data_IF_429301268985
#
_entry.id   IF_429301268985
#
_cell.length_a   1.000
_cell.length_b   1.000
_cell.length_c   1.000
_cell.angle_alpha   90.00
_cell.angle_beta   90.00
_cell.angle_gamma   90.00
#
_symmetry.space_group_name_H-M   'P 1'
#
loop_
_entity.id
_entity.type
_entity.pdbx_description
1 polymer ?
#
# COMPACT_ATOMS: atom_id res chain seq x y z
N UNK A 1 3.50 -33.34 -8.94
CA UNK A 1 4.21 -32.34 -8.10
C UNK A 1 3.26 -31.60 -6.61
N UNK A 2 3.58 -32.08 -5.59
CA UNK A 2 3.23 -31.69 -4.45
C UNK A 2 3.43 -30.57 -3.63
N UNK A 3 2.54 -29.37 -3.48
CA UNK A 3 3.58 -28.20 -3.62
C UNK A 3 2.56 -28.50 -1.69
N UNK A 4 3.50 -27.88 -0.66
CA UNK A 4 3.41 -27.78 1.06
C UNK A 4 3.42 -26.30 1.21
N UNK A 5 2.47 -25.71 1.46
CA UNK A 5 2.35 -24.64 1.81
C UNK A 5 2.45 -24.95 3.24
N UNK A 6 4.10 -23.79 3.64
CA UNK A 6 5.01 -23.87 4.81
C UNK A 6 4.80 -22.03 5.58
N UNK A 7 4.69 -21.90 6.23
CA UNK A 7 3.88 -21.04 7.33
C UNK A 7 5.29 -19.61 6.90
N UNK A 8 4.34 -18.39 6.64
CA UNK A 8 5.39 -17.46 6.15
C UNK A 8 6.98 -17.15 6.92
N UNK A 9 7.09 -17.23 8.27
CA UNK A 9 8.28 -17.12 8.82
C UNK A 9 9.20 -17.94 8.68
N UNK A 10 8.91 -18.87 7.99
CA UNK A 10 10.19 -19.42 7.27
C UNK A 10 10.72 -19.48 6.18
N UNK A 11 10.45 -18.25 5.64
CA UNK A 11 10.89 -17.61 4.13
C UNK A 11 11.96 -16.41 4.39
N UNK A 12 11.17 -15.70 5.31
CA UNK A 12 11.84 -14.38 6.35
C UNK A 12 13.15 -15.09 6.74
N UNK A 13 13.46 -16.09 7.23
CA UNK A 13 14.80 -16.85 8.07
C UNK A 13 15.88 -17.24 6.68
N UNK A 14 15.21 -17.37 5.49
CA UNK A 14 16.27 -17.22 4.28
C UNK A 14 16.18 -16.61 3.28
N UNK A 15 16.66 -15.30 3.77
CA UNK A 15 17.06 -13.94 2.90
C UNK A 15 18.15 -14.98 1.60
N UNK A 16 17.04 -15.16 0.22
CA UNK A 16 17.77 -15.44 -0.71
C UNK A 16 18.42 -14.56 -1.12
N UNK A 17 19.82 -14.74 -1.71
CA UNK A 17 20.38 -13.79 -2.77
C UNK A 17 19.57 -13.15 -3.61
N UNK A 18 20.13 -11.83 -3.92
CA UNK A 18 19.49 -11.46 -5.21
C UNK A 18 19.95 -12.42 -6.48
N UNK A 19 20.41 -12.95 -6.23
CA UNK A 19 21.13 -13.95 -7.56
C UNK A 19 20.62 -15.20 -7.64
N UNK A 20 20.67 -15.95 -6.25
CA UNK A 20 19.32 -17.19 -5.83
C UNK A 20 18.05 -16.79 -6.44
N UNK A 21 17.39 -15.43 -6.33
CA UNK A 21 16.35 -14.76 -6.55
C UNK A 21 15.76 -14.96 -8.07
N UNK A 22 17.05 -14.62 -8.92
CA UNK A 22 17.43 -14.40 -10.11
C UNK A 22 16.68 -15.51 -11.08
N UNK A 23 17.54 -16.08 -10.72
CA UNK A 23 17.82 -17.91 -11.14
C UNK A 23 16.32 -18.58 -10.84
N UNK A 24 16.03 -18.50 -9.60
CA UNK A 24 14.54 -19.16 -9.20
C UNK A 24 13.42 -18.62 -9.89
N UNK A 25 13.35 -16.92 -10.41
CA UNK A 25 12.59 -16.80 -11.21
C UNK A 25 12.65 -16.40 -12.84
N UNK A 26 13.69 -16.83 -13.13
CA UNK A 26 14.48 -17.04 -14.67
C UNK A 26 14.30 -15.52 -15.31
N UNK A 27 14.59 -14.68 -14.88
CA UNK A 27 15.09 -13.50 -14.58
C UNK A 27 16.37 -13.02 -15.27
N UNK A 28 17.22 -14.43 -15.82
CA UNK A 28 18.62 -13.67 -16.28
C UNK A 28 18.28 -12.69 -17.71
N UNK A 29 17.17 -12.72 -17.60
CA UNK A 29 17.14 -11.93 -19.20
C UNK A 29 16.53 -10.24 -19.33
N UNK A 30 15.45 -10.50 -17.84
CA UNK A 30 14.99 -8.92 -17.78
C UNK A 30 16.06 -7.58 -17.04
N UNK A 31 16.45 -7.13 -17.81
CA UNK A 31 16.79 -5.86 -17.34
C UNK A 31 15.82 -4.81 -16.45
N UNK A 32 16.21 -5.18 -15.24
CA UNK A 32 15.26 -4.48 -13.61
C UNK A 32 15.39 -3.02 -14.29
N UNK A 33 14.12 -1.96 -14.17
CA UNK A 33 14.25 -0.48 -14.35
C UNK A 33 15.25 0.00 -13.54
N UNK A 34 15.42 1.31 -14.16
CA UNK A 34 16.67 2.13 -13.55
C UNK A 34 15.83 2.49 -12.35
N UNK A 35 16.45 2.07 -11.08
CA UNK A 35 15.96 2.73 -9.83
C UNK A 35 15.76 3.90 -9.61
N UNK A 36 14.66 4.35 -9.69
CA UNK A 36 13.91 5.53 -8.95
C UNK A 36 14.14 5.86 -7.76
N UNK A 37 14.99 7.11 -7.50
CA UNK A 37 15.01 8.07 -6.24
C UNK A 37 13.52 8.40 -5.71
N UNK A 38 13.49 7.77 -4.86
CA UNK A 38 12.09 7.55 -3.95
C UNK A 38 11.79 8.90 -2.99
N UNK A 39 13.07 9.44 -2.54
CA UNK A 39 13.51 10.02 -1.09
C UNK A 39 12.35 11.12 -0.77
N UNK A 40 12.35 12.42 -1.49
CA UNK A 40 11.07 13.37 -1.31
C UNK A 40 10.24 13.51 -0.98
N UNK A 41 9.38 12.51 -2.20
CA UNK A 41 7.67 11.96 -2.63
C UNK A 41 7.60 10.99 -1.85
N UNK A 42 8.50 10.36 -0.72
CA UNK A 42 7.28 9.15 0.46
C UNK A 42 7.46 9.82 1.50
N UNK A 43 8.05 10.93 1.65
CA UNK A 43 8.26 11.64 3.13
C UNK A 43 6.91 12.12 3.50
N UNK A 44 6.16 12.72 2.34
CA UNK A 44 4.91 13.48 2.63
C UNK A 44 3.87 12.28 2.40
N UNK A 45 4.28 11.24 1.90
CA UNK A 45 3.15 10.15 1.81
C UNK A 45 3.28 9.86 3.36
N UNK A 46 4.35 9.19 3.99
CA UNK A 46 4.47 8.99 4.96
C UNK A 46 3.81 9.99 6.10
N UNK A 47 4.82 10.92 5.85
CA UNK A 47 3.51 12.17 7.07
C UNK A 47 2.32 11.80 7.32
N UNK A 48 1.71 12.02 5.98
CA UNK A 48 -0.10 11.98 5.59
C UNK A 48 -0.28 10.44 6.50
N UNK A 49 -0.10 9.56 6.10
CA UNK A 49 -0.23 8.18 7.14
C UNK A 49 -0.17 8.13 8.49
N UNK A 50 0.81 9.33 9.15
CA UNK A 50 1.39 9.13 10.62
C UNK A 50 0.51 10.04 11.10
N UNK A 51 0.13 11.38 10.52
CA UNK A 51 -1.09 11.95 10.93
C UNK A 51 -2.50 11.10 10.74
N UNK A 52 -2.53 10.38 9.61
CA UNK A 52 -3.76 9.50 9.80
C UNK A 52 -3.70 8.69 11.64
N UNK A 53 -3.06 7.88 11.86
CA UNK A 53 -2.55 7.11 13.00
C UNK A 53 -2.81 8.06 14.11
N UNK A 54 -1.79 9.14 14.23
CA UNK A 54 -2.20 10.28 15.78
C UNK A 54 -4.07 10.36 15.96
N UNK A 55 -4.57 10.98 14.08
CA UNK A 55 -5.42 11.23 14.73
C UNK A 55 -6.95 10.05 15.22
N UNK A 56 -6.83 8.76 14.24
CA UNK A 56 -7.32 7.46 14.36
C UNK A 56 -7.01 6.82 15.50
N UNK A 57 -6.23 7.18 15.99
CA UNK A 57 -5.51 6.33 17.29
C UNK A 57 -5.05 5.13 16.93
N UNK A 58 -4.73 4.99 15.78
CA UNK A 58 -4.23 3.61 15.49
C UNK A 58 -2.82 2.98 14.79
N UNK A 59 -2.33 2.05 15.14
CA UNK A 59 -0.57 2.33 15.81
C UNK A 59 -0.23 1.82 13.79
N UNK A 60 -1.25 1.42 12.90
CA UNK A 60 -0.65 0.93 11.44
C UNK A 60 -1.91 1.43 10.69
N UNK A 61 -1.48 1.82 9.49
CA UNK A 61 -1.99 2.82 8.33
C UNK A 61 -2.23 2.21 7.33
N UNK A 62 -1.32 1.03 7.11
CA UNK A 62 -0.91 0.14 5.67
C UNK A 62 -1.60 -1.48 6.22
N UNK A 63 -2.03 -1.87 5.34
CA UNK A 63 -2.20 -3.73 5.50
C UNK A 63 -0.78 -3.91 4.51
N UNK A 64 0.19 -4.20 5.45
CA UNK A 64 1.38 -5.22 4.94
C UNK A 64 0.96 -6.24 4.92
N UNK A 65 1.01 -6.84 3.39
CA UNK A 65 0.53 -8.36 3.32
C UNK A 65 1.71 -9.40 3.57
N UNK A 66 2.81 -9.26 4.22
CA UNK A 66 3.77 -9.39 4.64
C UNK A 66 3.76 -9.55 6.14
N UNK A 67 3.44 -8.84 6.47
CA UNK A 67 3.06 -8.49 8.24
C UNK A 67 1.98 -8.90 9.06
N UNK A 68 1.57 -9.41 9.79
CA UNK A 68 0.53 -9.77 10.19
C UNK A 68 0.69 -9.37 12.02
N UNK A 69 0.36 -8.37 12.52
CA UNK A 69 0.15 -8.41 13.98
C UNK A 69 -0.55 -8.99 14.94
N UNK A 70 0.03 -9.46 16.09
CA UNK A 70 -1.13 -10.14 17.09
C UNK A 70 -2.40 -9.28 17.60
N UNK A 71 -2.92 -8.03 17.10
CA UNK A 71 -3.68 -7.27 17.31
C UNK A 71 -3.65 -6.73 16.25
N UNK A 72 -4.60 -6.81 15.28
CA UNK A 72 -5.05 -5.90 13.77
C UNK A 72 -5.57 -5.17 13.97
N UNK A 73 -5.20 -3.43 13.17
CA UNK A 73 -5.64 -2.85 13.35
C UNK A 73 -7.43 -3.04 13.26
N UNK A 74 -8.30 -1.95 13.97
CA UNK A 74 -10.02 -1.73 13.77
C UNK A 74 -10.40 -1.05 12.34
N UNK A 75 -9.52 -0.20 12.88
CA UNK A 75 -9.81 1.03 11.72
C UNK A 75 -8.76 0.74 10.28
N UNK A 76 -9.38 1.18 9.41
CA UNK A 76 -8.27 1.12 8.16
C UNK A 76 -8.21 2.58 7.56
N UNK A 77 -6.80 2.80 7.20
CA UNK A 77 -6.86 3.95 6.36
C UNK A 77 -7.59 3.73 4.54
N UNK A 78 -8.78 4.44 3.96
CA UNK A 78 -8.62 5.82 4.45
C UNK A 78 -9.61 6.55 5.42
N UNK A 79 -10.31 5.44 6.48
CA UNK A 79 -11.26 5.82 6.87
C UNK A 79 -11.11 7.26 8.15
N UNK A 80 -12.19 8.06 8.39
CA UNK A 80 -12.16 9.06 8.98
C UNK A 80 -13.25 9.25 9.91
N UNK A 81 -12.53 8.74 11.20
CA UNK A 81 -13.76 9.14 12.50
C UNK A 81 -13.34 10.62 12.95
N UNK A 82 -11.94 10.24 13.76
CA UNK A 82 -11.47 11.48 15.04
C UNK A 82 -10.95 12.81 14.30
N UNK A 83 -10.44 12.57 13.07
CA UNK A 83 -9.63 13.08 12.25
C UNK A 83 -10.63 15.33 11.54
N UNK A 84 -9.99 15.98 12.35
CA UNK A 84 -11.00 17.42 12.27
C UNK A 84 -10.93 17.65 10.27
N UNK A 85 -11.75 17.75 9.93
CA UNK A 85 -11.65 17.87 8.50
C UNK A 85 -10.79 18.76 8.21
N UNK A 86 -10.45 20.03 8.28
CA UNK A 86 -9.05 20.71 7.61
C UNK A 86 -7.76 19.58 7.34
N UNK A 87 -7.65 18.47 8.55
CA UNK A 87 -6.85 17.68 8.80
C UNK A 87 -6.64 16.81 7.64
N UNK A 88 -8.14 16.48 7.36
CA UNK A 88 -8.36 14.83 6.46
C UNK A 88 -7.94 15.24 5.17
N UNK A 89 -8.40 16.74 4.74
CA UNK A 89 -7.73 17.23 3.25
C UNK A 89 -6.62 17.39 3.19
N UNK A 90 -5.79 17.61 4.08
CA UNK A 90 -4.40 17.44 4.58
C UNK A 90 -3.86 16.35 3.96
N UNK A 91 -4.47 15.31 4.58
CA UNK A 91 -4.00 14.16 4.80
C UNK A 91 -4.04 13.24 3.49
N UNK A 92 -5.15 13.83 2.62
CA UNK A 92 -5.68 13.08 1.64
C UNK A 92 -4.57 14.04 0.31
N UNK A 93 -4.02 15.05 0.31
CA UNK A 93 -3.26 15.65 -0.49
C UNK A 93 -1.79 14.74 -0.31
N UNK A 94 -1.29 15.22 1.23
CA UNK A 94 0.04 14.20 1.46
C UNK A 94 0.18 12.92 1.18
N UNK A 95 -1.15 12.18 0.81
CA UNK A 95 -1.59 10.67 0.32
C UNK A 95 -1.70 10.59 -1.05
N UNK A 96 -1.96 11.57 -1.78
CA UNK A 96 -2.71 11.75 -3.14
C UNK A 96 -1.33 10.23 -3.44
N UNK A 97 -2.66 9.72 -4.43
CA UNK A 97 -2.69 8.13 -5.49
C UNK A 97 -1.80 6.86 -4.25
N UNK A 98 -2.42 7.17 -3.49
CA UNK A 98 -2.43 6.28 -2.54
C UNK A 98 -3.86 4.68 -3.21
N UNK A 99 -3.18 3.88 -2.91
CA UNK A 99 -4.06 2.61 -3.55
C UNK A 99 -5.46 2.83 -2.83
N UNK A 100 -5.82 3.47 -1.74
CA UNK A 100 -7.15 2.87 -0.90
C UNK A 100 -7.81 3.90 -1.38
N UNK A 101 -7.68 5.17 -1.86
CA UNK A 101 -8.26 6.21 -2.50
C UNK A 101 -8.72 6.30 -3.82
N UNK A 102 -8.10 4.71 -4.87
CA UNK A 102 -8.60 4.87 -6.18
C UNK A 102 -9.12 3.02 -5.68
N UNK A 103 -8.96 2.31 -5.36
CA UNK A 103 -9.48 0.40 -5.05
C UNK A 103 -10.37 0.52 -4.15
N UNK A 104 -10.52 1.47 -3.07
CA UNK A 104 -11.10 0.85 -1.99
C UNK A 104 -10.33 -0.07 -0.81
N UNK A 105 -10.95 -0.96 -0.10
CA UNK A 105 -10.05 -1.89 1.01
C UNK A 105 -9.73 -2.78 0.08
N UNK A 106 -8.83 -3.45 0.23
CA UNK A 106 -8.24 -4.53 -0.04
C UNK A 106 -9.04 -5.72 -0.33
N UNK A 107 -9.24 -6.62 -1.38
CA UNK A 107 -10.22 -7.70 -1.33
C UNK A 107 -9.57 -9.00 -0.66
N UNK A 108 -8.84 -8.74 0.33
CA UNK A 108 -8.22 -9.60 0.91
C UNK A 108 -7.56 -9.41 2.30
N UNK A 109 -7.43 -9.50 3.39
CA UNK A 109 -7.21 -9.48 4.57
C UNK A 109 -6.46 -10.79 5.27
N UNK A 110 -5.27 -10.34 6.28
CA UNK A 110 -4.53 -11.31 7.09
C UNK A 110 -5.51 -11.83 8.38
N UNK A 111 -4.82 -12.85 8.85
CA UNK A 111 -5.10 -12.96 10.33
C UNK A 111 -4.57 -14.45 10.59
N UNK A 112 -4.03 -14.02 11.64
CA UNK A 112 -3.03 -15.13 12.49
C UNK A 112 -2.15 -15.86 11.71
N UNK A 113 -1.46 -15.23 10.66
CA UNK A 113 -0.28 -15.06 9.50
C UNK A 113 -0.99 -16.17 8.55
N UNK A 114 -2.58 -15.91 8.22
CA UNK A 114 -3.05 -16.20 6.89
C UNK A 114 -3.51 -15.73 5.90
N UNK A 115 -3.64 -15.65 5.02
CA UNK A 115 -4.76 -14.70 3.91
C UNK A 115 -5.89 -15.34 3.58
N UNK A 116 -7.09 -14.44 3.59
CA UNK A 116 -8.61 -14.76 3.44
C UNK A 116 -9.15 -13.61 2.60
N UNK A 117 -9.60 -13.94 1.79
CA UNK A 117 -10.80 -12.76 1.42
C UNK A 117 -11.64 -12.01 2.10
N UNK A 118 -11.53 -10.83 2.08
CA UNK A 118 -12.33 -9.95 2.60
C UNK A 118 -13.84 -10.17 2.75
N UNK A 119 -14.00 -10.55 4.33
CA UNK A 119 -15.67 -10.64 4.95
C UNK A 119 -15.74 -12.26 4.86
N UNK A 120 -14.60 -12.87 4.64
CA UNK A 120 -14.18 -14.24 4.88
C UNK A 120 -13.13 -15.03 6.15
N UNK A 121 -12.63 -14.19 6.79
CA UNK A 121 -11.86 -14.51 7.49
C UNK A 121 -12.12 -15.54 9.39
N UNK A 122 -13.75 -15.53 8.95
CA UNK A 122 -13.98 -16.09 10.17
C UNK A 122 -13.98 -15.11 11.00
N UNK A 123 -13.84 -13.59 10.99
CA UNK A 123 -14.37 -12.88 12.53
C UNK A 123 -15.61 -12.05 12.81
N UNK A 124 -16.17 -12.15 13.54
CA UNK A 124 -17.64 -11.25 13.90
C UNK A 124 -18.75 -12.52 13.45
N UNK A 125 -18.00 -13.53 13.17
CA UNK A 125 -19.08 -14.22 12.46
C UNK A 125 -18.95 -14.33 10.88
N UNK A 126 -18.19 -14.04 10.14
CA UNK A 126 -17.90 -13.92 8.88
C UNK A 126 -17.61 -15.63 8.58
N UNK A 127 -18.35 -15.86 7.34
CA UNK A 127 -17.82 -17.40 7.08
C UNK A 127 -15.94 -17.58 6.94
N UNK A 128 -15.55 -18.81 6.96
CA UNK A 128 -14.23 -18.75 7.08
C UNK A 128 -14.06 -19.62 5.00
N UNK A 129 -13.49 -19.07 4.77
CA UNK A 129 -13.14 -19.42 3.07
C UNK A 129 -11.68 -20.77 3.19
N UNK A 130 -12.52 -21.49 2.47
CA UNK A 130 -11.33 -22.42 2.01
C UNK A 130 -10.27 -22.26 1.30
N UNK A 131 -9.33 -23.25 1.08
CA UNK A 131 -7.85 -22.60 0.51
C UNK A 131 -8.12 -22.60 -1.06
N UNK A 132 -8.86 -23.34 -1.63
CA UNK A 132 -9.46 -23.11 -2.94
C UNK A 132 -10.28 -21.70 -3.31
N UNK A 133 -11.17 -21.30 -2.66
CA UNK A 133 -11.91 -19.79 -2.71
C UNK A 133 -10.65 -18.61 -2.44
N UNK A 134 -9.99 -19.07 -1.46
CA UNK A 134 -9.09 -18.14 -1.07
C UNK A 134 -7.84 -18.15 -2.58
N UNK A 135 -7.70 -18.88 -3.22
CA UNK A 135 -7.13 -19.12 -4.22
C UNK A 135 -7.45 -18.22 -5.36
N UNK A 136 -9.00 -18.78 -5.58
CA UNK A 136 -9.86 -17.77 -6.87
C UNK A 136 -9.80 -16.61 -6.69
N UNK A 137 -9.80 -16.09 -4.98
CA UNK A 137 -9.90 -14.35 -4.77
C UNK A 137 -8.27 -13.91 -5.00
N UNK A 138 -7.59 -14.72 -4.74
CA UNK A 138 -6.20 -14.03 -4.65
C UNK A 138 -5.57 -13.97 -5.88
N UNK A 139 -5.33 -14.83 -6.52
CA UNK A 139 -5.14 -14.76 -7.88
C UNK A 139 -5.31 -13.27 -8.82
N UNK A 140 -6.49 -13.38 -9.45
CA UNK A 140 -6.81 -11.99 -9.78
C UNK A 140 -6.93 -10.86 -9.22
N UNK A 141 -6.94 -11.20 -8.24
CA UNK A 141 -5.98 -9.85 -7.15
C UNK A 141 -5.07 -9.31 -7.70
N UNK A 142 -3.58 -10.24 -7.04
CA UNK A 142 -2.48 -9.97 -7.58
C UNK A 142 -2.00 -9.52 -9.09
N UNK A 143 -2.62 -10.13 -10.16
CA UNK A 143 -2.62 -10.24 -11.58
C UNK A 143 -2.89 -8.91 -11.77
N UNK A 144 -4.37 -8.22 -11.41
CA UNK A 144 -4.49 -6.59 -11.51
C UNK A 144 -3.87 -5.75 -10.82
N UNK A 145 -2.97 -6.20 -9.65
CA UNK A 145 -1.95 -5.13 -9.26
C UNK A 145 -0.67 -5.03 -9.66
N UNK A 146 -0.55 -6.36 -10.24
CA UNK A 146 1.15 -6.39 -11.34
C UNK A 146 0.99 -5.48 -12.68
N UNK A 147 -0.93 -5.76 -13.30
CA UNK A 147 -0.64 -5.01 -14.42
C UNK A 147 -0.80 -3.52 -13.95
N UNK A 148 -1.49 -3.16 -13.02
CA UNK A 148 -1.10 -1.30 -12.63
C UNK A 148 0.18 -0.79 -12.38
N UNK A 149 0.75 -1.95 -11.65
CA UNK A 149 1.99 -1.86 -11.31
C UNK A 149 3.41 -1.60 -12.74
N UNK A 150 2.73 -2.20 -13.52
CA UNK A 150 3.65 -1.86 -15.16
C UNK A 150 2.96 -0.88 -15.38
N UNK A 151 1.78 -0.87 -15.79
CA UNK A 151 1.02 0.86 -16.47
C UNK A 151 2.11 1.96 -15.12
N UNK A 152 1.66 1.98 -13.90
CA UNK A 152 2.80 3.38 -13.50
C UNK A 152 3.95 3.25 -13.87
N UNK A 153 4.87 2.30 -13.83
CA UNK A 153 6.16 2.17 -14.36
C UNK A 153 6.49 2.80 -15.68
N UNK A 154 5.50 2.28 -16.61
CA UNK A 154 5.68 2.80 -18.12
C UNK A 154 5.03 4.55 -18.07
N UNK A 155 4.20 4.88 -17.51
CA UNK A 155 4.11 6.29 -17.56
C UNK A 155 5.10 7.18 -16.61
N UNK A 156 5.80 6.87 -15.67
CA UNK A 156 6.87 7.39 -15.23
C UNK A 156 7.79 7.37 -16.38
N UNK A 157 8.36 6.15 -17.13
CA UNK A 157 9.08 6.43 -17.79
C UNK A 157 9.23 7.03 -19.14
N UNK A 158 7.59 7.51 -19.47
CA UNK A 158 7.03 8.31 -20.38
C UNK A 158 7.24 9.87 -19.62
N UNK A 159 6.89 9.74 -18.67
CA UNK A 159 6.81 11.33 -17.96
C UNK A 159 8.38 11.84 -17.85
N UNK A 160 9.27 11.21 -17.55
CA UNK A 160 10.82 11.08 -17.47
C UNK A 160 11.32 11.77 -18.90
N UNK A 161 10.75 11.10 -20.07
CA UNK A 161 11.09 11.14 -21.48
C UNK A 161 10.34 12.81 -21.65
N UNK A 162 9.20 12.84 -21.31
CA UNK A 162 8.93 14.20 -21.84
C UNK A 162 7.45 13.68 -23.11
N UNK A 163 7.24 12.67 -22.83
CA UNK A 163 6.65 11.29 -23.92
C UNK A 163 5.31 11.10 -23.05
N UNK A 164 4.99 11.25 -22.03
CA UNK A 164 3.82 11.32 -21.28
C UNK A 164 2.62 11.90 -21.81
N UNK A 165 1.31 11.29 -21.63
CA UNK A 165 0.14 11.49 -22.45
C UNK A 165 -0.60 11.56 -21.02
N UNK A 166 -1.91 12.57 -20.92
CA UNK A 166 -2.62 12.56 -19.64
C UNK A 166 -2.86 11.54 -19.34
N UNK A 167 -3.30 10.68 -19.45
CA UNK A 167 -3.40 9.26 -18.75
C UNK A 167 -2.28 8.60 -18.15
N UNK A 168 -0.98 8.89 -18.84
CA UNK A 168 -0.21 8.56 -17.80
C UNK A 168 0.32 9.53 -17.12
N UNK A 169 -0.18 10.70 -16.75
CA UNK A 169 0.07 11.67 -15.73
C UNK A 169 -1.08 11.80 -14.32
N UNK A 170 -2.36 11.05 -14.78
CA UNK A 170 -3.29 10.60 -13.91
C UNK A 170 -2.74 9.14 -13.04
N UNK A 171 -2.06 8.51 -13.65
CA UNK A 171 -1.37 7.54 -12.57
C UNK A 171 -0.08 7.81 -11.83
N UNK A 172 0.53 9.35 -11.96
CA UNK A 172 1.24 9.92 -11.27
C UNK A 172 0.62 10.99 -9.99
N UNK A 173 -0.46 10.64 -9.36
CA UNK A 173 -1.12 11.50 -9.04
C UNK A 173 -0.15 12.24 -7.39
N UNK A 174 1.16 11.28 -7.04
CA UNK A 174 2.35 11.61 -6.51
C UNK A 174 2.66 13.05 -6.72
N UNK A 175 2.88 13.16 -7.77
CA UNK A 175 3.06 14.41 -8.51
C UNK A 175 2.36 15.93 -7.72
N UNK A 176 1.40 15.31 -7.20
CA UNK A 176 0.21 16.38 -6.66
C UNK A 176 0.32 16.86 -5.15
N UNK A 177 1.11 16.16 -4.51
CA UNK A 177 1.33 15.78 -2.98
C UNK A 177 2.16 17.25 -2.64
N UNK A 178 1.74 17.77 -1.58
CA UNK A 178 2.52 19.30 -1.00
C UNK A 178 3.65 18.75 -0.96
N UNK A 179 4.40 19.84 -0.82
CA UNK A 179 5.79 19.73 -0.02
C UNK A 179 6.01 19.96 1.13
N UNK A 180 7.29 19.34 1.83
CA UNK A 180 7.02 19.41 3.41
C UNK A 180 6.83 20.55 3.87
N UNK A 181 7.62 21.65 3.52
CA UNK A 181 7.34 23.09 3.71
C UNK A 181 5.56 23.71 3.50
N UNK A 182 5.19 23.41 2.42
CA UNK A 182 3.36 23.58 2.34
C UNK A 182 2.85 22.64 3.68
N UNK A 183 3.21 21.40 3.66
CA UNK A 183 2.34 20.71 4.95
C UNK A 183 2.32 21.61 6.39
N UNK A 184 4.05 21.71 6.82
CA UNK A 184 4.28 22.48 7.91
C UNK A 184 3.43 24.11 8.06
N UNK A 185 3.15 24.55 7.23
CA UNK A 185 2.81 25.68 6.42
C UNK A 185 1.37 25.88 6.96
N UNK A 186 0.62 24.69 6.43
CA UNK A 186 -0.98 24.14 6.87
C UNK A 186 -1.06 23.57 7.90
N UNK A 187 0.01 23.64 8.82
CA UNK A 187 -0.36 22.73 10.38
C UNK A 187 -0.08 23.95 11.23
N UNK A 188 0.61 24.56 11.08
CA UNK A 188 1.21 25.67 11.66
C UNK A 188 -0.53 26.58 11.79
N UNK A 189 -1.15 27.02 10.38
CA UNK A 189 -2.22 27.64 10.39
C UNK A 189 -3.29 26.89 11.15
N UNK A 190 -3.31 25.69 11.54
CA UNK A 190 -4.09 25.03 12.69
C UNK A 190 -3.87 25.77 14.32
N UNK A 191 -5.09 26.49 14.36
CA UNK A 191 -4.95 26.74 15.97
C UNK A 191 -5.36 25.91 16.82
N UNK A 192 -4.58 25.80 17.67
CA UNK A 192 -5.11 24.64 18.86
C UNK A 192 -6.18 25.69 19.58
N UNK A 193 -7.19 25.21 20.24
CA UNK A 193 -7.72 25.70 21.05
C UNK A 193 -6.85 25.68 22.49
N UNK A 194 -6.47 26.95 23.34
CA UNK A 194 -6.01 26.99 24.48
C UNK A 194 -6.51 25.87 25.12
N UNK A 195 -5.92 25.14 25.94
CA UNK A 195 -5.49 23.77 26.65
C UNK A 195 -6.55 24.69 27.67
#
# INVERSE_FOLDING_TARGET
MTFQLVANVQLEKRLLTAEELREMWGLDAVQMPKTIPVTELHWQYCLGKVLWCIFEGEGDADIILGRSLQIEAERRFPEFHHTPEPLRDLIKHCTAGAREWKDGPMGIVRRGGKVYPLGRSGVNGEPVATLEETKQAIQPFWQREVTKAEQFVLAKIAYDTGTARETDVELLDYLRRPTLREVLDTLNGFSLPAL
#
